data_IF_394592356671
#
_entry.id   IF_394592356671
#
_cell.length_a   1.000
_cell.length_b   1.000
_cell.length_c   1.000
_cell.angle_alpha   90.00
_cell.angle_beta   90.00
_cell.angle_gamma   90.00
#
_symmetry.space_group_name_H-M   'P 1'
#
loop_
_entity.id
_entity.type
_entity.pdbx_description
1 polymer ?
#
# COMPACT_ATOMS: atom_id res chain seq x y z
N UNK A 1 -22.56 3.32 -15.82
CA UNK A 1 -21.76 3.05 -14.75
C UNK A 1 -20.40 3.84 -14.89
N UNK A 2 -20.15 3.99 -13.19
CA UNK A 2 -19.30 4.44 -12.66
C UNK A 2 -18.05 3.22 -12.22
N UNK A 3 -16.86 3.71 -12.30
CA UNK A 3 -15.94 2.71 -11.51
C UNK A 3 -15.51 3.62 -10.24
N UNK A 4 -15.70 3.13 -8.71
CA UNK A 4 -15.52 3.24 -7.37
C UNK A 4 -14.14 2.40 -6.83
N UNK A 5 -13.03 3.32 -6.25
CA UNK A 5 -11.96 3.16 -6.05
C UNK A 5 -11.63 3.67 -4.70
N UNK A 6 -9.98 3.51 -4.13
CA UNK A 6 -9.55 4.38 -3.43
C UNK A 6 -9.02 5.54 -4.26
N UNK A 7 -8.97 7.06 -3.93
CA UNK A 7 -8.39 7.81 -4.35
C UNK A 7 -6.90 8.15 -3.34
N UNK A 8 -6.43 9.61 -3.31
CA UNK A 8 -6.42 10.31 -4.57
C UNK A 8 -5.61 9.95 -5.65
N UNK A 9 -5.72 10.73 -6.67
CA UNK A 9 -4.86 10.73 -7.75
C UNK A 9 -3.67 10.33 -7.65
N UNK A 10 -3.03 9.31 -8.47
CA UNK A 10 -1.91 9.05 -7.86
C UNK A 10 -1.33 7.34 -7.51
N UNK A 11 -2.51 6.95 -6.88
CA UNK A 11 -2.49 5.79 -5.80
C UNK A 11 -2.68 4.53 -7.04
N UNK A 12 -1.54 3.26 -6.25
CA UNK A 12 -1.57 1.91 -6.99
C UNK A 12 -3.62 2.30 -7.44
N UNK A 13 -4.39 1.94 -6.76
CA UNK A 13 -5.95 2.17 -6.76
C UNK A 13 -6.30 2.67 -8.30
N UNK A 14 -6.17 4.11 -8.27
CA UNK A 14 -6.55 4.71 -9.54
C UNK A 14 -5.51 4.22 -10.44
N UNK A 15 -4.39 3.99 -10.60
CA UNK A 15 -3.87 3.41 -11.98
C UNK A 15 -4.03 1.90 -11.97
N UNK A 16 -4.86 1.33 -11.17
CA UNK A 16 -5.64 -0.20 -11.65
C UNK A 16 -6.86 0.38 -12.09
N UNK A 17 -7.49 0.96 -11.48
CA UNK A 17 -8.91 1.52 -12.67
C UNK A 17 -8.56 2.07 -13.67
N UNK A 18 -7.75 2.58 -13.55
CA UNK A 18 -7.75 3.49 -15.15
C UNK A 18 -6.79 2.17 -16.35
N UNK A 19 -6.36 1.85 -15.69
CA UNK A 19 -6.33 0.20 -16.29
C UNK A 19 -7.19 -0.55 -17.14
N UNK A 20 -7.91 -0.65 -15.86
CA UNK A 20 -9.05 -1.63 -16.34
C UNK A 20 -10.33 -0.93 -17.15
N UNK A 21 -10.39 0.38 -16.89
CA UNK A 21 -11.52 1.21 -17.64
C UNK A 21 -11.59 0.69 -18.90
N UNK A 22 -12.75 1.17 -19.49
CA UNK A 22 -12.78 1.10 -20.79
C UNK A 22 -13.71 2.34 -20.98
N UNK A 23 -15.37 2.20 -20.77
CA UNK A 23 -16.15 3.59 -20.62
C UNK A 23 -16.49 4.00 -19.78
N UNK A 24 -16.32 3.43 -18.06
CA UNK A 24 -16.85 3.91 -17.03
C UNK A 24 -16.52 5.40 -16.76
N UNK A 25 -16.93 5.78 -15.80
CA UNK A 25 -16.94 7.20 -15.43
C UNK A 25 -15.58 6.45 -13.77
N UNK A 26 -14.57 7.13 -13.62
CA UNK A 26 -14.24 6.79 -12.50
C UNK A 26 -14.15 7.48 -11.06
N UNK A 27 -14.72 7.06 -10.18
CA UNK A 27 -14.97 7.91 -8.95
C UNK A 27 -14.06 7.66 -7.74
N UNK A 28 -13.16 8.57 -7.40
CA UNK A 28 -12.35 8.17 -6.70
C UNK A 28 -13.16 8.96 -4.81
N UNK A 29 -12.67 7.97 -4.01
CA UNK A 29 -12.60 7.66 -2.70
C UNK A 29 -12.02 8.20 -1.89
N UNK A 30 -12.21 8.82 -0.55
CA UNK A 30 -10.66 9.16 0.32
C UNK A 30 -10.39 7.37 0.93
N UNK A 31 -11.66 6.66 1.45
CA UNK A 31 -11.05 5.31 2.13
C UNK A 31 -11.92 4.25 0.99
N UNK A 32 -11.47 2.98 1.40
CA UNK A 32 -12.19 1.93 0.76
C UNK A 32 -13.68 1.57 1.38
N UNK A 33 -13.53 1.95 2.78
CA UNK A 33 -14.76 1.97 4.35
C UNK A 33 -15.88 2.34 3.52
N UNK A 34 -15.62 4.63 2.83
CA UNK A 34 -16.72 4.73 2.48
C UNK A 34 -17.71 3.75 1.34
N UNK A 35 -17.03 2.98 0.53
CA UNK A 35 -17.62 2.27 -0.30
C UNK A 35 -18.05 1.25 0.38
N UNK A 36 -17.39 0.04 0.95
CA UNK A 36 -17.86 -1.19 1.50
C UNK A 36 -18.94 -0.89 2.38
N UNK A 37 -18.83 0.05 3.26
CA UNK A 37 -19.99 0.50 4.64
C UNK A 37 -21.15 0.84 3.67
N UNK A 38 -21.24 1.52 2.65
CA UNK A 38 -22.69 1.98 1.74
C UNK A 38 -23.02 1.65 0.48
N UNK A 39 -22.04 0.02 0.52
CA UNK A 39 -22.15 -0.62 -0.99
C UNK A 39 -23.89 -0.34 -2.00
N UNK A 40 -24.75 -0.75 -1.01
CA UNK A 40 -25.89 0.00 -1.21
C UNK A 40 -26.41 1.09 -2.74
N UNK A 41 -25.50 1.94 -1.64
CA UNK A 41 -25.58 3.37 -2.85
C UNK A 41 -24.97 3.21 -3.74
N UNK A 42 -24.03 2.52 -4.57
CA UNK A 42 -23.46 2.03 -5.59
C UNK A 42 -24.10 1.00 -6.59
N UNK A 43 -25.67 0.46 -6.03
CA UNK A 43 -26.14 -0.51 -7.01
C UNK A 43 -26.53 -0.20 -8.15
N UNK A 44 -25.64 -1.10 -9.05
CA UNK A 44 -25.75 -1.06 -10.77
C UNK A 44 -24.08 -0.55 -11.27
N UNK A 45 -23.28 0.22 -10.26
CA UNK A 45 -21.63 0.19 -10.41
C UNK A 45 -20.89 -0.55 -9.90
N UNK A 46 -19.24 -0.28 -10.46
CA UNK A 46 -18.44 -1.38 -10.48
C UNK A 46 -17.54 -0.72 -9.23
N UNK A 47 -16.80 -1.77 -8.31
CA UNK A 47 -15.74 -1.66 -7.18
C UNK A 47 -14.53 -2.29 -7.77
N UNK A 48 -13.34 -1.77 -8.36
CA UNK A 48 -12.17 -1.91 -7.97
C UNK A 48 -11.10 -2.07 -6.91
N UNK A 49 -10.75 -3.03 -6.09
CA UNK A 49 -9.80 -2.91 -5.05
C UNK A 49 -8.68 -4.21 -5.35
N UNK A 50 -7.63 -3.88 -4.43
CA UNK A 50 -6.91 -4.62 -4.66
C UNK A 50 -6.66 -6.18 -3.22
N UNK A 51 -6.55 -7.11 -4.00
CA UNK A 51 -6.69 -8.58 -3.23
C UNK A 51 -5.92 -9.02 -2.07
N UNK A 52 -5.74 -7.75 -1.36
CA UNK A 52 -4.90 -7.46 -0.08
C UNK A 52 -5.32 -6.49 1.19
N UNK A 53 -6.62 -5.86 1.14
CA UNK A 53 -6.96 -5.01 1.31
C UNK A 53 -7.16 -4.98 2.81
N UNK A 54 -7.04 -3.86 3.89
CA UNK A 54 -7.01 -4.23 5.04
C UNK A 54 -7.40 -2.74 6.14
N UNK A 55 -8.26 -2.94 6.47
CA UNK A 55 -8.77 -1.52 6.91
C UNK A 55 -7.78 -1.05 7.93
N UNK A 56 -7.72 0.26 8.08
CA UNK A 56 -6.38 0.83 9.15
C UNK A 56 -7.47 1.07 10.54
N UNK A 57 -8.56 1.71 9.70
CA UNK A 57 -9.70 2.49 10.62
C UNK A 57 -10.83 1.25 11.56
N UNK A 58 -11.51 0.41 10.77
CA UNK A 58 -12.23 -0.82 11.09
C UNK A 58 -11.52 -2.28 11.07
N UNK A 59 -11.23 -2.08 12.50
CA UNK A 59 -10.58 -4.06 12.58
C UNK A 59 -10.48 -5.24 11.80
N UNK A 60 -11.94 -5.22 11.34
CA UNK A 60 -13.01 -6.36 11.18
C UNK A 60 -13.25 -6.08 9.53
N UNK A 61 -13.06 -4.96 9.03
CA UNK A 61 -12.89 -4.16 7.12
C UNK A 61 -11.52 -4.85 6.37
N UNK A 62 -11.35 -6.30 5.81
CA UNK A 62 -10.52 -6.38 4.94
C UNK A 62 -11.67 -7.31 3.62
N UNK A 63 -10.66 -7.63 2.74
CA UNK A 63 -10.92 -7.79 1.40
C UNK A 63 -11.57 -9.46 1.82
N UNK A 64 -10.74 -10.03 2.68
CA UNK A 64 -11.28 -11.65 2.74
C UNK A 64 -12.87 -11.38 3.04
N UNK A 65 -12.61 -10.82 4.09
CA UNK A 65 -14.25 -10.54 5.20
C UNK A 65 -15.26 -10.40 3.89
N UNK A 66 -14.79 -9.09 3.51
CA UNK A 66 -15.85 -8.59 2.47
C UNK A 66 -16.19 -9.30 1.35
N UNK A 67 -15.66 -10.22 0.78
CA UNK A 67 -15.90 -11.35 -0.81
C UNK A 67 -16.46 -12.06 -0.36
N UNK A 68 -16.45 -12.91 1.50
CA UNK A 68 -17.50 -13.82 1.68
C UNK A 68 -18.76 -13.27 2.08
N UNK A 69 -18.70 -12.29 2.82
CA UNK A 69 -19.81 -11.70 3.41
C UNK A 69 -20.88 -11.15 2.37
N UNK A 70 -19.99 -10.33 1.82
CA UNK A 70 -20.88 -9.66 0.56
C UNK A 70 -21.37 -10.22 -0.86
N UNK A 71 -21.40 -11.87 -0.67
CA UNK A 71 -20.92 -12.12 -1.72
C UNK A 71 -22.69 -12.07 -3.01
N UNK A 72 -23.53 -11.63 -2.28
CA UNK A 72 -24.94 -11.71 -2.63
C UNK A 72 -24.93 -10.64 -3.15
N UNK A 73 -24.56 -9.68 -2.55
CA UNK A 73 -24.44 -8.15 -3.00
C UNK A 73 -23.68 -7.87 -3.95
N UNK A 74 -22.63 -8.74 -4.62
CA UNK A 74 -21.76 -8.28 -5.72
C UNK A 74 -21.30 -9.51 -6.30
N UNK A 75 -21.10 -9.25 -7.77
CA UNK A 75 -20.72 -10.51 -8.85
C UNK A 75 -18.55 -10.15 -9.05
N UNK A 76 -18.14 -11.07 -9.32
CA UNK A 76 -17.14 -10.99 -9.69
C UNK A 76 -16.84 -10.48 -11.08
N UNK A 77 -16.19 -9.55 -11.86
CA UNK A 77 -16.69 -9.32 -13.04
C UNK A 77 -15.03 -9.58 -13.79
N UNK A 78 -14.12 -9.66 -13.25
CA UNK A 78 -12.25 -9.66 -13.77
C UNK A 78 -11.22 -9.54 -12.77
N UNK A 79 -10.57 -10.00 -12.38
CA UNK A 79 -9.21 -10.32 -12.02
C UNK A 79 -7.79 -10.43 -12.53
N UNK A 80 -7.12 -9.21 -12.59
CA UNK A 80 -6.10 -9.20 -12.91
C UNK A 80 -4.69 -8.78 -12.13
N UNK A 81 -3.42 -9.17 -12.36
CA UNK A 81 -2.10 -8.92 -11.87
C UNK A 81 -1.49 -7.34 -12.60
N UNK A 82 -1.52 -6.28 -11.77
CA UNK A 82 -0.53 -5.10 -12.16
C UNK A 82 0.60 -5.50 -10.97
N UNK A 83 1.75 -4.82 -11.20
CA UNK A 83 3.08 -4.53 -10.47
C UNK A 83 2.24 -3.29 -9.76
N UNK A 84 2.60 -2.99 -8.32
CA UNK A 84 2.12 -2.08 -7.55
C UNK A 84 3.42 -0.65 -7.64
N UNK A 85 3.36 0.13 -7.26
CA UNK A 85 4.12 1.39 -7.56
C UNK A 85 5.83 0.81 -6.92
N UNK A 86 6.70 1.29 -7.48
CA UNK A 86 7.95 0.88 -6.57
C UNK A 86 8.18 1.20 -5.33
N UNK A 87 8.06 0.30 -4.51
CA UNK A 87 8.79 0.63 -2.81
C UNK A 87 10.08 0.41 -3.19
N UNK A 88 10.70 1.14 -2.15
CA UNK A 88 12.20 0.98 -2.11
C UNK A 88 12.82 0.90 -0.55
N UNK A 89 13.73 0.26 -0.19
CA UNK A 89 14.65 0.55 1.12
C UNK A 89 15.56 0.98 1.27
N UNK A 90 15.41 2.12 2.23
CA UNK A 90 16.40 3.40 2.60
C UNK A 90 17.21 2.90 3.53
N UNK A 91 18.56 2.92 3.31
CA UNK A 91 19.28 3.07 4.25
C UNK A 91 19.69 4.20 4.96
N UNK A 92 19.83 4.55 6.03
CA UNK A 92 20.50 5.77 6.52
C UNK A 92 22.04 5.45 7.39
N UNK A 93 23.11 5.73 6.21
CA UNK A 93 24.65 5.16 6.80
C UNK A 93 24.80 6.38 7.90
N UNK A 94 24.27 7.21 8.45
CA UNK A 94 24.67 8.29 9.54
C UNK A 94 23.25 8.16 10.67
N UNK A 95 22.41 7.07 10.62
CA UNK A 95 21.36 6.73 11.91
C UNK A 95 21.59 6.78 13.08
N UNK A 96 20.69 7.68 13.70
CA UNK A 96 20.88 7.78 14.70
C UNK A 96 20.61 6.43 15.92
N UNK A 97 19.57 5.56 15.35
CA UNK A 97 18.32 4.98 16.01
C UNK A 97 18.73 3.80 15.13
N UNK A 98 19.25 2.64 15.29
CA UNK A 98 19.53 0.87 15.15
C UNK A 98 17.36 0.48 15.12
N UNK A 99 16.71 1.44 14.27
CA UNK A 99 15.42 0.72 14.00
C UNK A 99 14.91 0.47 12.64
N UNK A 100 14.35 -0.48 12.19
CA UNK A 100 14.13 -0.75 10.92
C UNK A 100 12.22 -0.26 10.84
N UNK A 101 11.52 1.18 10.35
CA UNK A 101 10.17 1.22 10.39
C UNK A 101 9.98 1.34 9.92
N UNK A 102 8.69 0.34 9.49
CA UNK A 102 7.54 -0.12 8.38
C UNK A 102 6.19 0.10 8.79
N UNK A 103 5.40 0.26 7.47
CA UNK A 103 3.65 -0.32 7.95
C UNK A 103 3.41 -1.54 7.98
N UNK A 104 2.63 -2.11 8.84
CA UNK A 104 2.19 -3.64 8.91
C UNK A 104 2.03 -4.39 7.88
N UNK A 105 1.54 -3.71 6.49
CA UNK A 105 1.33 -4.26 4.95
C UNK A 105 3.05 -4.83 4.27
N UNK A 106 4.00 -4.00 4.85
CA UNK A 106 5.34 -4.10 4.38
C UNK A 106 6.36 -4.98 5.11
N UNK A 107 5.40 -5.75 6.41
CA UNK A 107 6.32 -6.14 7.52
C UNK A 107 7.64 -7.37 6.98
N UNK A 108 6.71 -8.37 6.53
CA UNK A 108 7.14 -9.24 5.24
C UNK A 108 7.95 -8.90 4.42
N UNK A 109 8.34 -7.92 4.06
CA UNK A 109 9.65 -7.20 2.77
C UNK A 109 10.11 -6.97 3.55
N UNK A 110 10.12 -6.06 4.86
CA UNK A 110 11.37 -5.71 6.11
C UNK A 110 12.04 -6.46 6.67
N UNK A 111 11.27 -7.69 6.51
CA UNK A 111 12.01 -8.69 7.32
C UNK A 111 12.68 -9.88 6.53
N UNK A 112 12.34 -10.13 5.11
CA UNK A 112 12.76 -10.95 4.50
C UNK A 112 14.22 -10.15 4.03
N UNK A 113 14.14 -8.51 3.81
CA UNK A 113 15.27 -7.70 3.28
C UNK A 113 16.22 -8.03 4.56
N UNK A 114 15.95 -8.42 6.07
CA UNK A 114 16.84 -7.98 7.14
C UNK A 114 17.46 -9.29 7.34
N UNK A 115 17.19 -10.24 7.18
CA UNK A 115 17.09 -11.78 7.25
C UNK A 115 18.62 -12.04 5.58
N UNK A 116 18.03 -11.35 4.81
CA UNK A 116 18.72 -11.65 3.11
C UNK A 116 20.16 -10.81 3.70
N UNK A 117 20.32 -9.84 4.33
CA UNK A 117 21.44 -8.97 4.15
C UNK A 117 22.34 -8.96 5.84
N UNK A 118 21.77 -9.97 6.67
CA UNK A 118 22.23 -10.74 7.93
C UNK A 118 22.57 -9.66 8.82
N UNK A 119 20.82 -8.75 8.87
CA UNK A 119 20.25 -7.95 10.18
C UNK A 119 19.11 -8.49 10.87
N UNK A 120 19.08 -9.56 10.69
CA UNK A 120 17.81 -10.26 11.24
C UNK A 120 18.45 -11.01 12.74
N UNK A 121 19.58 -10.55 13.63
CA UNK A 121 19.92 -11.09 14.69
C UNK A 121 20.03 -10.25 15.96
N UNK A 122 20.58 -10.20 16.72
CA UNK A 122 20.25 -9.75 18.09
C UNK A 122 21.33 -8.46 18.05
N UNK A 123 21.86 -8.09 17.26
CA UNK A 123 22.51 -6.76 16.57
C UNK A 123 22.12 -5.84 15.99
N UNK A 124 20.96 -6.63 15.37
CA UNK A 124 19.80 -5.83 13.90
C UNK A 124 19.46 -4.82 14.53
N UNK A 125 18.45 -4.33 13.52
CA UNK A 125 17.57 -2.62 14.14
C UNK A 125 16.43 -3.53 14.70
N UNK A 126 15.99 -2.99 15.47
CA UNK A 126 14.49 -3.49 15.80
C UNK A 126 13.23 -2.87 14.96
N UNK A 127 12.58 -3.19 14.61
CA UNK A 127 11.56 -3.51 13.47
C UNK A 127 10.21 -3.00 14.27
N UNK A 128 9.83 -1.40 13.74
CA UNK A 128 9.10 -1.00 14.33
C UNK A 128 8.25 -0.66 13.15
N UNK A 129 6.68 -0.10 13.98
CA UNK A 129 5.14 -0.17 13.10
C UNK A 129 4.76 1.41 13.31
N UNK A 130 4.65 2.10 11.74
CA UNK A 130 3.98 3.43 11.43
C UNK A 130 2.73 2.96 11.27
N UNK A 131 1.63 3.90 11.21
CA UNK A 131 0.45 4.18 10.48
C UNK A 131 0.10 3.86 9.59
N UNK A 132 0.90 4.56 8.82
CA UNK A 132 1.15 4.44 7.11
C UNK A 132 2.92 4.39 6.70
N UNK A 133 2.93 4.31 5.04
CA UNK A 133 4.42 4.64 4.68
C UNK A 133 4.55 5.95 4.52
N UNK A 134 3.22 6.94 4.62
CA UNK A 134 4.00 8.40 4.59
C UNK A 134 4.20 8.89 6.30
N UNK A 135 4.12 8.21 7.16
CA UNK A 135 4.31 8.32 8.44
C UNK A 135 5.64 7.94 8.50
N UNK A 136 6.00 6.40 8.08
CA UNK A 136 7.25 5.67 8.78
C UNK A 136 8.20 6.52 7.40
N UNK A 137 8.20 7.42 6.61
CA UNK A 137 9.05 8.28 5.67
C UNK A 137 9.15 9.45 6.47
N UNK A 138 8.37 10.19 7.35
CA UNK A 138 8.70 11.20 8.05
C UNK A 138 9.37 10.90 9.16
N UNK A 139 9.05 10.22 9.57
CA UNK A 139 9.77 9.22 11.19
C UNK A 139 11.36 9.19 10.75
N UNK A 140 11.00 8.57 9.71
CA UNK A 140 12.47 7.80 9.53
C UNK A 140 13.52 9.27 9.52
N UNK A 141 13.30 10.10 8.73
CA UNK A 141 14.19 11.24 8.59
C UNK A 141 14.08 12.04 9.65
N UNK A 142 12.88 12.13 10.25
CA UNK A 142 12.77 13.25 11.75
C UNK A 142 13.95 12.63 13.12
N UNK A 143 13.70 11.29 12.62
CA UNK A 143 14.31 10.85 14.20
C UNK A 143 15.62 9.83 13.65
N UNK A 144 16.26 9.53 12.44
CA UNK A 144 17.57 9.15 12.27
C UNK A 144 17.20 8.14 11.82
N UNK A 145 16.47 7.19 11.80
CA UNK A 145 16.29 5.90 11.79
C UNK A 145 17.42 5.50 10.67
N UNK A 146 17.67 3.69 10.85
CA UNK A 146 18.66 2.99 10.05
C UNK A 146 17.94 2.90 8.74
N UNK A 147 16.79 2.29 9.22
CA UNK A 147 15.65 1.69 7.55
C UNK A 147 14.49 2.18 7.73
N UNK A 148 13.96 2.03 6.75
CA UNK A 148 12.53 2.00 6.27
C UNK A 148 12.48 1.48 4.94
N UNK A 149 10.86 1.13 4.51
CA UNK A 149 10.58 0.55 3.51
C UNK A 149 9.14 2.11 3.25
N UNK A 150 9.57 2.52 2.29
CA UNK A 150 8.47 3.39 1.40
C UNK A 150 7.99 3.11 0.02
N UNK A 151 7.46 4.40 -0.54
CA UNK A 151 7.51 4.78 -2.47
C UNK A 151 8.43 5.48 -2.42
N UNK A 152 9.10 4.70 -3.58
CA UNK A 152 10.19 5.61 -4.35
C UNK A 152 9.66 7.04 -4.72
N UNK A 153 8.47 6.90 -5.35
CA UNK A 153 8.35 7.83 -5.98
C UNK A 153 8.09 9.18 -4.82
N UNK A 154 7.68 9.10 -3.63
CA UNK A 154 7.50 9.53 -2.46
C UNK A 154 8.46 10.38 -2.16
N UNK A 155 9.49 9.54 -1.84
CA UNK A 155 11.07 9.56 -1.30
C UNK A 155 12.01 10.49 -2.23
N UNK A 156 11.94 10.07 -3.90
CA UNK A 156 12.42 10.64 -4.76
C UNK A 156 11.97 12.62 -5.02
N UNK A 157 10.73 12.95 -3.99
CA UNK A 157 10.06 14.36 -4.34
C UNK A 157 11.33 14.66 -2.84
N UNK A 158 11.88 14.34 -2.02
CA UNK A 158 12.16 15.12 -0.36
C UNK A 158 13.94 15.11 -1.10
N UNK A 159 14.50 16.46 -0.84
CA UNK A 159 16.01 16.99 -0.65
C UNK A 159 16.38 15.36 -0.05
N UNK A 160 15.88 14.89 0.42
CA UNK A 160 17.24 13.56 1.34
C UNK A 160 17.40 12.22 0.18
N UNK A 161 16.25 12.40 -0.66
CA UNK A 161 16.71 11.86 -1.46
C UNK A 161 18.44 11.60 -2.76
N UNK A 162 18.45 13.15 -2.32
CA UNK A 162 19.85 13.41 -3.03
C UNK A 162 21.12 13.37 -2.16
N UNK A 163 21.07 13.33 -0.94
CA UNK A 163 21.72 13.22 0.15
C UNK A 163 22.46 11.64 0.18
N UNK A 164 23.73 11.93 -0.03
CA UNK A 164 24.65 10.39 0.23
C UNK A 164 24.78 10.15 0.95
N UNK A 165 24.19 9.91 2.40
CA UNK A 165 23.62 9.11 4.04
C UNK A 165 22.37 8.50 3.28
N UNK A 166 21.54 8.70 2.63
CA UNK A 166 20.51 7.83 2.19
C UNK A 166 20.96 7.24 1.05
N UNK A 167 20.70 5.70 1.27
CA UNK A 167 21.18 5.04 0.13
C UNK A 167 19.77 3.80 -0.02
N UNK A 168 19.21 3.82 -1.04
CA UNK A 168 18.19 2.90 -1.66
C UNK A 168 18.88 1.42 -1.65
N UNK A 169 19.06 0.65 -0.83
CA UNK A 169 19.68 -0.85 -0.95
C UNK A 169 18.59 -1.56 -2.07
N UNK A 170 17.48 -1.42 -1.90
CA UNK A 170 16.35 -2.47 -2.75
C UNK A 170 15.38 -2.03 -3.26
N UNK A 171 15.26 -1.82 -4.67
CA UNK A 171 13.96 -1.78 -5.31
C UNK A 171 12.78 -2.79 -5.37
N UNK A 172 11.78 -2.56 -4.67
CA UNK A 172 10.64 -3.62 -4.75
C UNK A 172 9.40 -3.47 -5.74
N UNK A 173 8.82 -3.99 -6.35
CA UNK A 173 7.79 -4.27 -7.46
C UNK A 173 6.85 -5.54 -7.29
N UNK A 174 6.28 -5.72 -6.08
CA UNK A 174 5.64 -6.62 -6.09
C UNK A 174 4.44 -6.59 -7.07
N UNK A 175 3.65 -7.67 -7.68
CA UNK A 175 2.89 -8.08 -8.15
C UNK A 175 1.54 -7.82 -7.10
N UNK A 176 0.86 -7.25 -7.62
CA UNK A 176 -1.07 -6.95 -7.35
C UNK A 176 -2.10 -7.81 -7.23
N UNK A 177 -2.64 -8.35 -6.98
CA UNK A 177 -4.07 -8.63 -7.46
C UNK A 177 -4.97 -7.94 -7.19
N UNK A 178 -5.70 -7.81 -8.46
CA UNK A 178 -6.67 -6.93 -8.45
C UNK A 178 -8.25 -7.39 -8.76
N UNK A 179 -9.19 -7.11 -8.17
CA UNK A 179 -10.61 -7.96 -8.41
C UNK A 179 -11.92 -6.68 -8.64
N UNK A 180 -12.48 -6.91 -9.44
CA UNK A 180 -13.22 -5.99 -10.05
C UNK A 180 -14.74 -6.47 -9.91
N UNK A 181 -15.34 -6.03 -8.93
CA UNK A 181 -17.09 -6.35 -8.39
C UNK A 181 -17.94 -5.31 -9.46
N UNK A 182 -18.47 -6.24 -9.80
CA UNK A 182 -20.36 -5.63 -10.25
C UNK A 182 -21.02 -5.46 -8.94
N UNK A 183 -21.54 -4.13 -8.55
CA UNK A 183 -22.39 -3.75 -7.21
C UNK A 183 -23.78 -4.26 -8.19
N UNK A 184 -24.56 -5.13 -7.07
CA UNK A 184 -26.04 -5.66 -7.64
C UNK A 184 -27.21 -4.61 -7.12
#
# INVERSE_FOLDING_TARGET
>A
MKLHTLGPVGTDSQIAATHYMTNQTLILHDTFEEILTHLSDFSGDELIMPVAFKSNQEQNLNWVDFNYLSWENITVRATFSLPLMPLIVVENLAYHRNIALTHAATEGLMKRYLTKVGLDDAWGPSVIFSPSKMVAMTDFIHDQDRLTIISADQFNKLPESRDSRYVVRQTLKPPMIWVVYHIN
#
